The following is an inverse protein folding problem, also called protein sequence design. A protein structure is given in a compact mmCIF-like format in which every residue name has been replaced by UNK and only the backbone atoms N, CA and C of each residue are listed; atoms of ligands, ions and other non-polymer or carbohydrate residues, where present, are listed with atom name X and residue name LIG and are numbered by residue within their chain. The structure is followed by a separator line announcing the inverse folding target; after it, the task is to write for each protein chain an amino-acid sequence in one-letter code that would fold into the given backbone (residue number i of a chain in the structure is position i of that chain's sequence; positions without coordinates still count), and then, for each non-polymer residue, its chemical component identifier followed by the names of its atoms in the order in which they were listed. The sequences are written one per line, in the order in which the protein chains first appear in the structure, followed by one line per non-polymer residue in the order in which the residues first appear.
data_IF_301707969232
#
_entry.id   IF_301707969232
#
_cell.length_a   1.000
_cell.length_b   1.000
_cell.length_c   1.000
_cell.angle_alpha   90.00
_cell.angle_beta   90.00
_cell.angle_gamma   90.00
#
_symmetry.space_group_name_H-M   'P 1'
#
loop_
_entity.id
_entity.type
_entity.pdbx_description
1 polymer ?
#
# COMPACT_ATOMS: atom_id res chain seq x y z
N UNK A 1 80.44 -25.37 22.99
CA UNK A 1 79.37 -25.93 23.03
C UNK A 1 78.54 -24.37 22.47
N UNK A 2 77.68 -24.08 21.56
CA UNK A 2 76.87 -23.15 21.08
C UNK A 2 75.78 -23.80 20.71
N UNK A 3 74.24 -23.38 21.57
CA UNK A 3 73.31 -24.00 21.11
C UNK A 3 72.56 -22.74 20.31
N UNK A 4 72.28 -22.71 19.07
CA UNK A 4 71.13 -21.79 18.39
C UNK A 4 70.02 -22.07 18.45
N UNK A 5 69.45 -21.27 19.03
CA UNK A 5 67.58 -21.14 19.27
C UNK A 5 67.20 -20.63 17.90
N UNK A 6 66.30 -21.53 17.07
CA UNK A 6 65.74 -20.80 16.17
C UNK A 6 64.18 -20.38 16.74
N UNK A 7 64.46 -18.75 16.36
CA UNK A 7 63.17 -18.09 16.10
C UNK A 7 62.03 -18.49 15.16
N UNK A 8 60.91 -18.70 15.20
CA UNK A 8 60.09 -18.89 14.35
C UNK A 8 59.36 -17.80 14.09
N UNK A 9 59.38 -17.03 13.44
CA UNK A 9 57.97 -15.48 12.95
C UNK A 9 56.78 -16.35 12.98
N UNK A 10 55.70 -16.01 13.12
CA UNK A 10 54.33 -16.35 12.68
C UNK A 10 53.78 -15.09 12.20
N UNK A 11 53.64 -14.65 10.50
CA UNK A 11 52.80 -14.07 10.41
C UNK A 11 51.83 -14.20 10.21
N UNK A 12 51.00 -13.72 10.90
CA UNK A 12 49.23 -13.24 10.98
C UNK A 12 49.05 -12.91 9.64
N UNK A 13 48.54 -13.35 8.63
CA UNK A 13 47.89 -13.21 7.91
C UNK A 13 46.10 -12.04 8.18
N UNK A 14 46.01 -10.96 8.70
CA UNK A 14 44.53 -10.04 8.81
C UNK A 14 43.60 -10.10 7.46
N UNK A 15 42.70 -11.24 7.40
CA UNK A 15 42.17 -11.39 6.52
C UNK A 15 40.73 -9.76 6.23
N UNK A 16 41.04 -8.68 5.60
CA UNK A 16 39.98 -7.85 5.77
C UNK A 16 38.97 -8.31 5.34
N UNK A 17 37.38 -8.53 6.04
CA UNK A 17 36.41 -8.26 5.22
C UNK A 17 35.27 -7.70 5.05
N UNK A 18 35.69 -7.40 3.72
CA UNK A 18 34.96 -6.48 3.06
C UNK A 18 33.19 -6.83 3.13
N UNK A 19 32.49 -6.04 4.44
CA UNK A 19 31.19 -5.71 4.39
C UNK A 19 30.52 -5.01 3.06
N UNK A 20 30.12 -5.86 2.35
CA UNK A 20 29.34 -5.75 1.00
C UNK A 20 28.15 -4.85 1.60
N UNK A 21 28.04 -3.39 1.96
CA UNK A 21 26.90 -2.13 2.53
C UNK A 21 25.61 -2.54 1.26
N UNK A 22 24.89 -3.62 1.39
CA UNK A 22 23.75 -3.08 0.62
C UNK A 22 23.28 -2.05 0.11
N UNK A 23 23.25 -1.51 -1.31
CA UNK A 23 22.17 0.14 -1.12
C UNK A 23 21.29 0.20 -0.80
N UNK A 24 21.27 1.07 0.64
CA UNK A 24 20.19 1.86 0.50
C UNK A 24 19.11 1.99 -0.15
N UNK A 25 17.94 2.08 -0.52
CA UNK A 25 17.47 2.31 -1.02
C UNK A 25 16.90 4.01 -1.00
N UNK A 26 17.18 4.68 -1.78
CA UNK A 26 16.93 5.97 -1.69
C UNK A 26 15.39 6.51 -1.14
N UNK A 27 15.41 6.66 -0.12
CA UNK A 27 14.09 7.43 0.70
C UNK A 27 13.19 8.12 -0.26
N UNK A 28 12.11 8.19 -0.77
CA UNK A 28 11.39 9.50 -1.16
C UNK A 28 10.94 10.54 -1.08
N UNK A 29 11.47 11.74 -1.38
CA UNK A 29 11.57 12.84 -0.65
C UNK A 29 9.92 13.61 -0.96
N UNK A 30 9.26 14.48 -0.08
CA UNK A 30 7.85 14.66 0.42
C UNK A 30 7.60 15.44 -0.92
N UNK A 31 8.06 15.85 -2.03
CA UNK A 31 7.57 16.46 -3.07
C UNK A 31 7.50 15.01 -4.68
N UNK A 32 8.48 14.36 -4.53
CA UNK A 32 8.53 13.01 -5.15
C UNK A 32 7.14 11.96 -4.70
N UNK A 33 6.95 11.88 -3.14
CA UNK A 33 5.49 11.35 -3.00
C UNK A 33 4.59 12.43 -3.32
N UNK A 34 4.49 13.27 -2.77
CA UNK A 34 3.25 14.00 -3.19
C UNK A 34 3.02 14.22 -4.85
N UNK A 35 3.51 14.18 -5.83
CA UNK A 35 3.53 13.71 -6.98
C UNK A 35 2.84 12.73 -7.15
N UNK A 36 3.40 11.48 -6.45
CA UNK A 36 2.67 10.39 -7.16
C UNK A 36 1.49 9.84 -6.37
N UNK A 37 1.39 10.10 -5.27
CA UNK A 37 -0.03 9.87 -4.85
C UNK A 37 -1.02 10.52 -5.41
N UNK A 38 -1.01 11.97 -5.64
CA UNK A 38 -1.98 12.93 -6.23
C UNK A 38 -2.21 11.76 -8.01
N UNK A 39 -1.38 11.11 -8.68
CA UNK A 39 -1.75 10.44 -9.76
C UNK A 39 -2.83 9.31 -9.74
N UNK A 40 -3.30 9.17 -7.98
CA UNK A 40 -4.16 8.18 -8.14
C UNK A 40 -5.76 8.60 -7.89
N UNK A 41 -5.89 9.86 -8.32
CA UNK A 41 -7.58 10.53 -8.38
C UNK A 41 -7.29 11.39 -10.09
N UNK A 42 -8.39 11.66 -10.22
CA UNK A 42 -8.26 12.54 -11.19
C UNK A 42 -7.91 13.68 -10.97
N UNK A 43 -7.23 14.65 -12.42
CA UNK A 43 -6.80 15.80 -11.87
C UNK A 43 -7.73 17.11 -11.17
N UNK A 44 -9.14 17.18 -11.23
CA UNK A 44 -9.83 17.72 -10.38
C UNK A 44 -10.16 17.77 -8.86
N UNK A 45 -9.92 16.71 -8.83
CA UNK A 45 -9.70 15.79 -6.99
C UNK A 45 -8.71 16.07 -6.75
N UNK A 46 -7.52 15.79 -7.25
CA UNK A 46 -6.17 15.64 -7.16
C UNK A 46 -5.46 17.30 -6.64
N UNK A 47 -6.17 17.73 -7.45
CA UNK A 47 -5.79 19.74 -7.41
C UNK A 47 -6.00 20.46 -6.02
N UNK A 48 -7.34 19.88 -5.50
CA UNK A 48 -7.88 20.37 -4.10
C UNK A 48 -7.67 19.45 -2.94
N UNK A 49 -6.98 18.37 -3.03
CA UNK A 49 -7.43 17.26 -2.02
C UNK A 49 -6.12 17.49 -1.20
N UNK A 50 -5.93 17.36 0.02
CA UNK A 50 -4.83 16.77 1.14
C UNK A 50 -3.74 15.81 0.78
N UNK A 51 -3.01 16.26 1.05
CA UNK A 51 -1.77 15.10 1.29
C UNK A 51 -1.53 14.51 2.51
N UNK A 52 -1.43 13.28 2.68
CA UNK A 52 -0.96 13.06 4.03
C UNK A 52 0.62 11.68 4.02
N UNK A 53 1.26 11.69 4.15
CA UNK A 53 1.95 10.70 4.34
C UNK A 53 1.86 9.69 5.85
N UNK A 54 1.80 8.29 5.35
CA UNK A 54 1.76 7.64 6.64
C UNK A 54 3.60 7.09 6.71
N UNK A 55 3.89 7.43 7.86
CA UNK A 55 5.12 7.16 8.46
C UNK A 55 5.32 5.68 8.78
N UNK A 56 6.69 5.21 9.51
CA UNK A 56 6.87 3.76 9.43
C UNK A 56 6.68 3.47 10.87
N UNK A 57 6.25 4.25 11.79
CA UNK A 57 5.32 4.10 13.38
C UNK A 57 3.89 3.87 12.88
N UNK A 58 3.10 3.94 11.60
CA UNK A 58 2.04 4.09 11.08
C UNK A 58 1.56 5.47 11.77
N UNK A 59 2.25 7.17 11.71
CA UNK A 59 1.63 8.19 12.05
C UNK A 59 1.38 8.61 10.86
N UNK A 60 0.47 9.86 11.03
CA UNK A 60 0.35 10.57 9.55
C UNK A 60 0.54 11.81 9.49
N UNK A 61 1.82 11.98 8.40
CA UNK A 61 1.89 13.77 8.42
C UNK A 61 1.42 14.47 7.22
N UNK A 62 0.71 15.65 7.39
CA UNK A 62 0.31 16.35 6.93
C UNK A 62 1.67 16.71 6.05
N UNK A 63 1.39 16.84 4.77
CA UNK A 63 2.36 17.69 3.74
C UNK A 63 1.88 18.66 2.54
N UNK A 64 0.40 18.45 2.32
CA UNK A 64 -0.67 19.37 1.84
C UNK A 64 -1.84 19.12 2.17
N UNK A 65 -2.05 20.96 2.70
CA UNK A 65 -3.83 20.77 3.37
C UNK A 65 -4.35 20.74 2.05
N UNK A 66 -5.94 20.51 2.20
CA UNK A 66 -6.86 20.08 0.92
C UNK A 66 -8.01 21.05 1.88
N UNK A 67 -8.78 21.09 0.72
CA UNK A 67 -10.36 22.00 0.53
C UNK A 67 -10.98 21.36 -0.29
N UNK A 68 -11.13 20.45 -0.53
CA UNK A 68 -11.91 19.42 -1.53
C UNK A 68 -12.85 18.13 -0.81
N UNK A 69 -12.24 18.00 0.36
CA UNK A 69 -12.71 16.94 1.60
C UNK A 69 -12.15 15.48 0.89
N UNK A 70 -11.07 15.68 -0.18
CA UNK A 70 -10.23 14.25 -0.53
C UNK A 70 -8.89 14.45 0.29
N UNK A 71 -8.23 13.17 1.09
CA UNK A 71 -7.30 12.67 1.17
C UNK A 71 -6.57 11.99 0.72
N UNK A 72 -4.88 12.25 0.02
CA UNK A 72 -4.37 10.84 -1.22
C UNK A 72 -3.47 10.71 0.04
N UNK A 73 -2.42 9.57 0.02
CA UNK A 73 -2.02 9.06 0.65
C UNK A 73 -1.49 7.43 -0.09
N UNK A 74 -0.55 6.69 0.22
CA UNK A 74 -0.06 5.60 -0.01
C UNK A 74 -0.28 4.36 1.49
N UNK A 75 -0.87 3.48 1.30
CA UNK A 75 -0.18 2.38 1.90
C UNK A 75 0.89 1.27 1.28
N UNK A 76 1.90 1.14 1.63
CA UNK A 76 2.80 0.66 1.58
C UNK A 76 3.17 1.22 -0.27
N UNK A 77 2.81 0.78 -1.39
CA UNK A 77 3.34 0.77 -2.68
C UNK A 77 1.91 1.74 -3.32
N UNK A 78 0.39 0.92 -2.75
CA UNK A 78 -0.39 1.35 -3.17
C UNK A 78 -1.01 3.26 -2.69
N UNK A 79 -1.34 3.84 -3.59
CA UNK A 79 -1.63 5.03 -3.84
C UNK A 79 -3.32 5.39 -3.80
N UNK A 80 -3.77 6.10 -2.93
CA UNK A 80 -5.24 5.94 -3.48
C UNK A 80 -5.56 7.76 -2.53
N UNK A 81 -6.78 8.16 -3.18
CA UNK A 81 -7.24 9.56 -3.34
C UNK A 81 -9.02 8.94 -1.98
N UNK A 82 -8.85 9.57 -1.02
CA UNK A 82 -9.83 8.63 -0.80
C UNK A 82 -10.90 10.14 -0.21
N UNK A 83 -12.24 9.96 -0.10
CA UNK A 83 -13.42 11.05 0.58
C UNK A 83 -13.07 11.02 2.20
N UNK A 84 -13.65 11.87 2.53
CA UNK A 84 -13.71 11.64 4.61
C UNK A 84 -14.10 10.00 5.39
N UNK A 85 -15.56 9.68 4.28
CA UNK A 85 -15.68 8.50 4.87
C UNK A 85 -14.94 7.48 4.58
N UNK A 86 -13.95 7.30 3.56
CA UNK A 86 -12.97 6.45 3.06
C UNK A 86 -11.96 6.45 4.22
N UNK A 87 -11.45 7.62 4.42
CA UNK A 87 -10.25 7.31 5.80
C UNK A 87 -10.80 6.93 6.17
N UNK A 88 -12.42 7.32 7.20
CA UNK A 88 -12.60 6.49 8.24
C UNK A 88 -12.55 5.26 7.78
N UNK A 89 -12.85 4.38 7.22
CA UNK A 89 -12.81 3.32 6.80
C UNK A 89 -11.96 2.72 6.67
N UNK A 90 -10.40 3.56 6.18
CA UNK A 90 -9.17 3.05 6.48
C UNK A 90 -8.71 3.16 7.54
N UNK A 91 -8.75 4.25 8.69
CA UNK A 91 -8.33 3.88 9.98
C UNK A 91 -8.82 2.59 10.78
N UNK A 92 -10.17 2.54 10.47
CA UNK A 92 -11.04 0.83 11.00
C UNK A 92 -10.23 -0.51 10.72
N UNK A 93 -9.96 -0.08 9.35
CA UNK A 93 -9.25 -1.21 9.11
C UNK A 93 -7.49 -1.05 9.45
N UNK A 94 -6.85 -0.43 9.64
CA UNK A 94 -5.31 -0.27 10.61
C UNK A 94 -5.54 -0.40 11.65
N UNK A 95 -7.05 -0.07 12.27
CA UNK A 95 -6.53 -0.66 13.77
C UNK A 95 -7.77 -1.86 14.45
N UNK A 96 -7.57 -2.80 12.82
CA UNK A 96 -8.40 -3.62 12.87
C UNK A 96 -9.91 -3.17 14.07
N UNK A 97 -10.38 -2.44 13.87
CA UNK A 97 -12.00 -2.17 14.45
C UNK A 97 -12.73 -2.33 13.46
N UNK A 98 -14.22 -2.12 13.57
CA UNK A 98 -15.57 -2.08 12.72
C UNK A 98 -15.50 -0.81 11.90
N UNK A 99 -15.28 -1.09 10.67
CA UNK A 99 -15.87 -0.12 9.41
C UNK A 99 -17.44 0.54 9.90
N UNK A 100 -17.18 2.09 9.28
CA UNK A 100 -17.97 2.92 9.96
C UNK A 100 -18.96 2.28 8.82
N UNK A 101 -20.54 2.61 9.43
CA UNK A 101 -21.94 2.46 8.39
C UNK A 101 -22.16 3.87 7.77
N UNK A 102 -20.86 3.91 6.67
CA UNK A 102 -20.83 5.06 5.80
C UNK A 102 -20.46 4.84 4.38
N UNK A 103 -21.01 4.94 3.24
CA UNK A 103 -20.46 5.24 2.11
C UNK A 103 -19.20 6.32 1.79
N UNK A 104 -18.59 5.77 1.43
CA UNK A 104 -17.18 6.23 1.24
C UNK A 104 -16.89 5.87 -0.61
N UNK A 105 -16.03 6.82 -0.87
CA UNK A 105 -15.45 6.51 -2.71
C UNK A 105 -14.25 6.64 -1.93
N UNK A 106 -13.08 5.83 -2.97
CA UNK A 106 -11.50 6.09 -3.18
C UNK A 106 -10.95 5.39 -4.46
N UNK A 107 -10.44 6.87 -5.09
CA UNK A 107 -9.35 6.50 -6.49
C UNK A 107 -8.39 5.99 -6.04
N UNK A 108 -7.85 4.66 -7.17
CA UNK A 108 -6.75 4.01 -7.27
C UNK A 108 -6.44 3.90 -8.91
N UNK A 109 -6.46 5.39 -9.30
CA UNK A 109 -6.05 5.68 -10.99
C UNK A 109 -4.88 5.22 -11.54
N UNK A 110 -3.85 4.99 -10.21
CA UNK A 110 -2.56 4.10 -10.60
C UNK A 110 -2.40 2.55 -10.83
N UNK A 111 -4.06 2.17 -10.69
CA UNK A 111 -4.34 0.58 -9.94
C UNK A 111 -3.00 0.18 -8.82
N UNK A 112 -2.93 -0.91 -8.54
CA UNK A 112 -2.50 -1.27 -7.37
C UNK A 112 -1.18 -2.78 -7.54
N UNK A 113 -0.19 -2.81 -6.66
CA UNK A 113 0.41 -3.81 -6.65
C UNK A 113 -0.22 -5.35 -6.14
N UNK A 114 -1.21 -5.14 -5.82
CA UNK A 114 -2.38 -6.56 -5.35
C UNK A 114 -2.61 -6.54 -4.19
N UNK A 115 -3.51 -7.57 -3.82
CA UNK A 115 -3.69 -7.50 -2.02
C UNK A 115 -4.63 -8.72 -2.61
N UNK A 116 -4.35 -9.43 -0.82
CA UNK A 116 -5.60 -10.82 -0.99
C UNK A 116 -6.73 -10.25 -1.09
N UNK A 117 -7.68 -11.11 -1.84
CA UNK A 117 -9.13 -10.56 -1.65
C UNK A 117 -9.81 -11.80 -0.70
N UNK A 118 -9.57 -12.38 0.04
CA UNK A 118 -10.01 -12.81 1.23
C UNK A 118 -9.42 -12.30 2.36
N UNK A 119 -8.11 -12.04 2.76
CA UNK A 119 -7.84 -11.67 3.82
C UNK A 119 -7.12 -10.15 3.61
N UNK A 120 -7.92 -9.13 4.37
CA UNK A 120 -7.83 -7.77 4.58
C UNK A 120 -6.32 -7.40 5.25
N UNK A 121 -5.46 -8.64 6.07
CA UNK A 121 -4.37 -8.10 6.45
C UNK A 121 -3.40 -8.90 6.01
N UNK A 122 -3.43 -9.43 4.94
CA UNK A 122 -2.23 -10.29 3.90
C UNK A 122 -1.24 -9.26 3.42
N UNK A 123 -0.12 -9.46 3.94
CA UNK A 123 1.20 -8.15 3.34
C UNK A 123 1.58 -9.03 2.36
N UNK A 124 1.87 -10.34 1.82
CA UNK A 124 2.37 -10.58 0.85
C UNK A 124 1.60 -11.88 -0.06
N UNK A 125 1.77 -12.09 -1.16
CA UNK A 125 1.02 -13.47 -2.31
C UNK A 125 1.58 -14.77 -1.68
N UNK A 126 0.85 -15.66 -1.18
CA UNK A 126 1.15 -16.97 -1.05
C UNK A 126 -0.35 -17.87 -1.61
N UNK A 127 -0.08 -18.90 -1.41
CA UNK A 127 -0.46 -19.90 -2.66
C UNK A 127 -1.82 -19.65 -2.34
N UNK A 128 -2.41 -19.37 -1.29
CA UNK A 128 -3.91 -19.72 -0.99
C UNK A 128 -4.43 -17.95 -0.87
N UNK A 129 -3.84 -17.22 -1.13
CA UNK A 129 -4.75 -15.77 -0.35
C UNK A 129 -5.81 -14.70 -1.31
N UNK A 130 -5.61 -15.40 -2.93
CA UNK A 130 -5.97 -15.44 -3.71
C UNK A 130 -5.95 -14.45 -3.85
N UNK A 131 -4.53 -13.76 -4.54
CA UNK A 131 -4.08 -12.33 -4.35
C UNK A 131 -4.16 -11.66 -5.77
N UNK A 132 -5.18 -10.45 -6.00
CA UNK A 132 -5.78 -10.17 -6.97
C UNK A 132 -5.13 -8.63 -7.32
N UNK A 133 -4.42 -8.50 -8.50
CA UNK A 133 -3.90 -7.42 -8.70
C UNK A 133 -5.05 -6.19 -10.13
N UNK A 134 -4.96 -5.21 -9.31
CA UNK A 134 -6.36 -4.42 -10.15
C UNK A 134 -5.89 -3.21 -10.78
N UNK A 135 -5.72 -3.02 -12.53
CA UNK A 135 -5.88 -2.20 -12.78
C UNK A 135 -6.01 -0.54 -12.15
N UNK A 136 -6.03 0.29 -13.02
CA UNK A 136 -7.01 1.88 -12.58
C UNK A 136 -8.63 1.58 -12.44
N UNK A 137 -8.73 1.48 -11.28
CA UNK A 137 -10.11 1.28 -10.38
C UNK A 137 -10.51 2.32 -9.25
N UNK A 138 -11.89 2.06 -9.42
CA UNK A 138 -12.43 3.23 -8.10
C UNK A 138 -12.95 1.89 -6.86
N UNK A 139 -13.19 2.50 -5.28
CA UNK A 139 -13.58 1.83 -4.43
C UNK A 139 -14.77 2.66 -4.06
N UNK A 140 -15.49 1.52 -3.73
CA UNK A 140 -16.89 1.93 -3.01
C UNK A 140 -16.92 1.33 -1.62
N UNK A 141 -17.35 1.51 -0.34
CA UNK A 141 -17.29 1.48 0.83
C UNK A 141 -18.29 1.62 1.58
N UNK A 142 -18.61 1.06 2.53
CA UNK A 142 -19.80 0.97 2.95
C UNK A 142 -20.79 0.14 2.86
N UNK A 143 -22.12 -0.41 3.47
CA UNK A 143 -23.47 -1.41 3.28
C UNK A 143 -23.78 -1.15 2.36
N UNK A 144 -24.31 0.07 1.79
CA UNK A 144 -24.81 0.08 0.11
C UNK A 144 -23.82 -0.66 -0.73
N UNK A 145 -22.79 -0.54 -0.88
CA UNK A 145 -21.98 -1.34 -1.96
C UNK A 145 -21.98 -2.29 -1.72
N UNK A 146 -22.54 -3.58 -0.93
CA UNK A 146 -22.52 -4.38 -0.93
C UNK A 146 -24.23 -5.23 -1.49
N UNK A 147 -24.89 -4.20 -2.04
CA UNK A 147 -26.19 -4.25 -2.86
C UNK A 147 -25.93 -4.17 -4.21
N UNK A 148 -24.36 -4.31 -4.60
CA UNK A 148 -24.19 -3.20 -5.89
C UNK A 148 -24.44 -4.81 -7.20
N UNK A 149 -24.91 -5.92 -6.21
CA UNK A 149 -24.48 -7.30 -6.86
C UNK A 149 -23.30 -7.98 -7.56
N UNK A 150 -22.54 -7.17 -7.84
CA UNK A 150 -21.02 -7.59 -8.22
C UNK A 150 -20.38 -8.80 -7.61
N UNK A 151 -19.43 -9.96 -8.24
CA UNK A 151 -19.61 -11.20 -7.72
C UNK A 151 -18.55 -11.32 -6.66
N UNK A 152 -18.62 -12.29 -5.90
CA UNK A 152 -17.61 -12.06 -4.94
C UNK A 152 -16.92 -13.64 -4.56
N UNK A 153 -16.66 -13.98 -6.05
CA UNK A 153 -16.12 -15.01 -6.11
C UNK A 153 -14.44 -14.57 -5.46
N UNK A 154 -13.75 -15.79 -4.94
CA UNK A 154 -12.73 -15.47 -4.41
C UNK A 154 -11.50 -15.18 -5.46
N UNK A 155 -11.45 -15.17 -6.76
CA UNK A 155 -10.51 -15.21 -7.90
C UNK A 155 -11.41 -14.80 -8.60
N UNK A 156 -12.15 -13.35 -8.55
CA UNK A 156 -12.65 -12.49 -9.84
C UNK A 156 -11.64 -12.18 -10.77
N UNK A 157 -12.94 -12.32 -11.65
CA UNK A 157 -11.90 -11.23 -12.74
C UNK A 157 -12.00 -9.54 -12.63
N UNK A 158 -10.19 -9.15 -12.48
CA UNK A 158 -10.12 -8.22 -12.09
C UNK A 158 -10.53 -7.10 -12.93
N UNK A 159 -10.92 -7.26 -14.79
CA UNK A 159 -11.59 -6.05 -15.23
C UNK A 159 -12.50 -5.96 -15.24
N UNK A 160 -13.47 -6.42 -13.73
CA UNK A 160 -15.17 -6.21 -13.78
C UNK A 160 -14.83 -5.73 -12.93
N UNK A 161 -16.42 -5.13 -12.63
CA UNK A 161 -16.72 -5.07 -11.14
C UNK A 161 -16.34 -6.38 -10.18
N UNK A 162 -15.90 -5.89 -8.91
CA UNK A 162 -16.33 -7.35 -7.93
C UNK A 162 -16.21 -6.84 -6.54
N UNK A 163 -16.59 -7.77 -6.03
CA UNK A 163 -16.56 -7.28 -4.14
C UNK A 163 -15.17 -8.12 -3.93
N UNK A 164 -14.64 -7.18 -2.87
CA UNK A 164 -13.16 -7.42 -2.22
C UNK A 164 -13.27 -7.95 -0.80
N UNK A 165 -12.76 -8.84 -0.01
CA UNK A 165 -12.53 -9.02 0.78
C UNK A 165 -14.61 -9.65 1.40
N UNK A 166 -14.65 -10.15 0.36
CA UNK A 166 -16.25 -10.97 0.40
C UNK A 166 -16.93 -11.89 2.51
N UNK A 167 -17.91 -11.31 2.74
CA UNK A 167 -18.03 -11.49 3.84
C UNK A 167 -17.32 -11.23 5.34
N UNK A 168 -16.49 -10.10 4.98
CA UNK A 168 -15.76 -10.10 6.16
C UNK A 168 -16.36 -8.38 6.29
N UNK A 169 -15.97 -7.72 7.36
CA UNK A 169 -16.69 -6.19 8.05
C UNK A 169 -16.01 -5.48 7.00
N UNK A 170 -15.04 -5.65 6.48
CA UNK A 170 -14.13 -4.72 4.89
C UNK A 170 -14.64 -4.96 3.96
N UNK A 171 -15.34 -6.14 3.52
CA UNK A 171 -16.81 -6.46 2.30
C UNK A 171 -16.25 -4.83 1.42
N UNK A 172 -16.07 -4.62 0.21
CA UNK A 172 -16.22 -3.54 -0.76
C UNK A 172 -16.10 -3.38 -2.16
N UNK A 173 -16.74 -2.61 -2.33
CA UNK A 173 -17.08 -2.78 -4.35
C UNK A 173 -15.59 -2.04 -4.97
N UNK A 174 -14.72 -3.23 -5.67
CA UNK A 174 -13.74 -2.70 -6.75
C UNK A 174 -14.47 -2.70 -8.00
N UNK A 175 -14.30 -1.41 -8.88
CA UNK A 175 -14.96 -1.12 -10.06
C UNK A 175 -13.82 -0.38 -11.07
N UNK A 176 -13.02 -1.73 -11.60
CA UNK A 176 -11.98 -1.13 -12.49
C UNK A 176 -12.90 0.05 -13.71
N UNK A 177 -11.94 1.04 -14.19
CA UNK A 177 -12.27 1.69 -14.91
C UNK A 177 -10.94 2.31 -16.07
N UNK A 178 -10.05 1.42 -16.27
CA UNK A 178 -9.16 1.02 -17.14
C UNK A 178 -8.88 -0.31 -17.16
N UNK A 179 -7.83 -0.56 -18.58
CA UNK A 179 -6.83 -1.41 -18.42
C UNK A 179 -5.42 -1.19 -17.40
N UNK A 180 -5.12 -2.12 -16.68
CA UNK A 180 -3.63 -2.19 -16.40
C UNK A 180 -2.28 -1.77 -17.05
N UNK A 181 -1.71 -1.05 -17.02
CA UNK A 181 -0.62 -0.12 -17.59
C UNK A 181 0.39 -1.08 -17.53
#
# INVERSE_FOLDING_TARGET
MRTLGKILALSGSLLAIAVLAKPQKKEMTDAEYTAKVLSAAPKTIAEGAAVVRVEKDGSMRTLREGKNGFTCLAMGTDKMCNDANSMEFIHALMKKEPPPDKIGISYMLAGDEGASNTDPYATAKTADNHWIVTGPHIMVFGPPSKTLGYTKATDPDPTKPYMMWAGTPYEHAMIPVGPRK
#
